data_IF_285897395391
#
_entry.id   IF_285897395391
#
_cell.length_a   1.000
_cell.length_b   1.000
_cell.length_c   1.000
_cell.angle_alpha   90.00
_cell.angle_beta   90.00
_cell.angle_gamma   90.00
#
_symmetry.space_group_name_H-M   'P 1'
#
loop_
_entity.id
_entity.type
_entity.pdbx_description
1 polymer ?
#
# COMPACT_ATOMS: atom_id res chain seq x y z
N UNK A 1 -14.95 -13.70 -6.48
CA UNK A 1 -13.45 -14.62 -6.41
C UNK A 1 -12.77 -13.77 -7.10
N UNK A 2 -11.93 -12.92 -6.68
CA UNK A 2 -10.14 -12.41 -7.41
C UNK A 2 -9.79 -12.83 -6.05
N UNK A 3 -8.50 -14.11 -7.29
CA UNK A 3 -7.07 -14.56 -6.71
C UNK A 3 -6.85 -14.25 -7.30
N UNK A 4 -5.71 -13.51 -7.25
CA UNK A 4 -4.69 -13.24 -7.84
C UNK A 4 -3.19 -14.35 -8.09
N UNK A 5 -3.50 -14.98 -9.16
CA UNK A 5 -2.52 -15.79 -9.69
C UNK A 5 -1.49 -15.44 -10.39
N UNK A 6 -0.01 -15.17 -9.71
CA UNK A 6 1.00 -14.74 -10.64
C UNK A 6 1.92 -15.79 -11.20
N UNK A 7 1.94 -16.13 -12.74
CA UNK A 7 2.26 -17.40 -13.15
C UNK A 7 3.36 -16.50 -13.60
N UNK A 8 4.54 -17.16 -13.13
CA UNK A 8 6.14 -16.78 -13.60
C UNK A 8 6.37 -17.43 -14.53
N UNK A 9 6.62 -16.56 -16.04
CA UNK A 9 7.71 -16.99 -16.49
C UNK A 9 9.18 -16.07 -16.85
N UNK A 10 10.23 -16.45 -16.01
CA UNK A 10 10.82 -15.50 -15.64
C UNK A 10 12.00 -16.38 -16.99
N UNK A 11 12.36 -15.44 -17.63
CA UNK A 11 13.71 -15.75 -18.97
C UNK A 11 14.44 -14.64 -18.23
N UNK A 12 15.64 -14.91 -17.35
CA UNK A 12 16.62 -14.31 -16.70
C UNK A 12 17.42 -13.58 -18.17
N UNK A 13 17.16 -12.27 -18.83
CA UNK A 13 18.53 -11.41 -19.86
C UNK A 13 18.54 -10.63 -18.17
N UNK A 14 20.01 -10.87 -17.90
CA UNK A 14 21.31 -10.28 -17.04
C UNK A 14 21.92 -9.36 -18.37
N UNK A 15 21.70 -8.05 -18.14
CA UNK A 15 22.63 -7.61 -19.21
C UNK A 15 22.60 -5.79 -17.98
N UNK A 16 23.71 -5.80 -17.95
CA UNK A 16 24.76 -4.59 -18.11
C UNK A 16 24.42 -3.16 -17.78
N UNK A 17 23.23 -2.52 -17.09
CA UNK A 17 22.89 -1.64 -17.04
C UNK A 17 22.36 -1.14 -15.54
N UNK A 18 22.71 -2.21 -14.31
CA UNK A 18 22.18 -1.54 -13.37
C UNK A 18 23.53 -0.64 -12.87
N UNK A 19 24.35 0.32 -13.59
CA UNK A 19 25.36 1.10 -13.22
C UNK A 19 24.78 2.40 -13.12
N UNK A 20 23.77 2.48 -13.22
CA UNK A 20 23.01 4.17 -13.01
C UNK A 20 22.49 4.76 -11.92
N UNK A 21 21.75 3.27 -11.27
CA UNK A 21 20.96 3.80 -10.58
C UNK A 21 21.36 2.92 -9.45
N UNK A 22 21.29 3.73 -7.91
CA UNK A 22 20.81 2.72 -6.95
C UNK A 22 20.23 2.96 -6.06
N UNK A 23 19.51 1.39 -5.68
CA UNK A 23 18.50 1.10 -4.52
C UNK A 23 19.63 0.99 -2.97
N UNK A 24 18.38 1.60 -2.12
CA UNK A 24 18.65 1.01 -0.82
C UNK A 24 17.04 0.86 -0.46
N UNK A 25 17.79 -0.12 0.58
CA UNK A 25 16.52 -0.78 1.70
C UNK A 25 16.98 -0.25 2.76
N UNK A 26 15.85 0.10 3.22
CA UNK A 26 15.88 0.00 4.89
C UNK A 26 14.74 -0.97 5.48
N UNK A 27 14.75 -1.47 7.10
CA UNK A 27 13.68 -2.44 7.66
C UNK A 27 13.02 -1.20 9.08
N UNK A 28 13.40 0.04 9.29
CA UNK A 28 12.84 0.58 9.68
C UNK A 28 12.75 2.38 9.10
N UNK A 29 12.09 2.99 9.46
CA UNK A 29 11.71 4.45 8.70
C UNK A 29 12.73 5.56 9.94
N UNK A 30 13.18 4.88 11.02
CA UNK A 30 14.09 5.64 11.91
C UNK A 30 15.59 5.67 11.31
N UNK A 31 16.05 4.76 10.36
CA UNK A 31 16.98 4.36 9.38
C UNK A 31 16.72 5.60 7.99
N UNK A 32 15.36 6.03 7.85
CA UNK A 32 15.51 6.85 6.92
C UNK A 32 15.92 8.32 6.93
N UNK A 33 16.40 9.63 6.74
CA UNK A 33 16.18 10.95 6.72
C UNK A 33 14.96 11.14 6.51
N UNK A 34 14.66 11.96 7.81
CA UNK A 34 13.15 12.64 7.59
C UNK A 34 12.80 13.52 6.96
N UNK A 35 13.95 14.19 6.86
CA UNK A 35 13.61 15.19 5.54
C UNK A 35 13.59 15.29 4.45
N UNK A 36 14.62 14.33 3.82
CA UNK A 36 14.07 13.41 2.40
C UNK A 36 12.90 13.02 2.45
N UNK A 37 12.45 11.95 3.29
CA UNK A 37 11.03 11.24 3.12
C UNK A 37 9.86 12.50 3.55
N UNK A 38 9.87 13.28 4.24
CA UNK A 38 8.55 14.19 4.17
C UNK A 38 9.09 14.98 3.37
N UNK A 39 9.72 15.56 2.68
CA UNK A 39 9.36 16.60 1.09
C UNK A 39 8.34 16.04 0.37
N UNK A 40 8.91 14.02 0.01
CA UNK A 40 8.31 13.77 -1.23
C UNK A 40 6.86 13.18 -0.69
N UNK A 41 6.92 12.57 0.85
CA UNK A 41 5.82 11.90 0.96
C UNK A 41 4.87 12.50 2.04
N UNK A 42 5.15 13.58 2.43
CA UNK A 42 4.34 14.16 4.02
C UNK A 42 2.93 14.90 3.23
N UNK A 43 3.14 15.00 1.89
CA UNK A 43 2.25 15.88 1.33
C UNK A 43 0.56 15.73 1.31
N UNK A 44 -0.09 15.55 2.08
CA UNK A 44 -1.61 15.38 2.35
C UNK A 44 -1.85 13.71 2.35
N UNK A 45 -0.75 13.46 3.58
CA UNK A 45 -0.49 12.05 3.85
C UNK A 45 -0.64 11.61 5.03
N UNK A 46 -0.74 10.95 5.59
CA UNK A 46 -0.60 9.98 6.83
C UNK A 46 0.92 9.13 7.00
N UNK A 47 1.37 8.84 5.68
CA UNK A 47 2.66 8.03 5.82
C UNK A 47 4.01 8.87 5.70
N UNK A 48 4.02 10.26 6.70
CA UNK A 48 5.26 10.96 6.62
C UNK A 48 5.51 10.19 7.48
N UNK A 49 6.76 11.02 7.96
CA UNK A 49 7.91 9.90 8.53
C UNK A 49 7.30 9.90 10.64
N UNK A 50 6.76 10.86 11.11
CA UNK A 50 6.30 10.68 12.37
C UNK A 50 5.22 9.41 12.26
N UNK A 51 3.84 9.24 11.33
CA UNK A 51 3.36 8.48 10.99
C UNK A 51 3.68 6.83 10.69
N UNK A 52 4.81 6.75 10.01
CA UNK A 52 5.52 5.80 9.95
C UNK A 52 6.01 5.03 10.93
N UNK A 53 6.75 5.69 11.63
CA UNK A 53 6.92 5.60 13.47
C UNK A 53 5.63 5.25 14.19
N UNK A 54 4.78 5.68 13.96
CA UNK A 54 4.02 4.90 14.95
C UNK A 54 2.91 3.68 14.10
N UNK A 55 3.19 3.43 12.70
CA UNK A 55 2.53 2.25 12.48
C UNK A 55 3.95 1.19 12.85
N UNK A 56 4.98 1.67 12.65
CA UNK A 56 6.09 0.57 13.18
C UNK A 56 5.76 0.18 14.46
N UNK A 57 5.42 1.00 15.43
CA UNK A 57 5.52 0.88 16.75
C UNK A 57 3.92 -0.30 16.92
N UNK A 58 2.84 0.63 16.35
CA UNK A 58 1.61 -0.49 16.81
C UNK A 58 1.77 -1.96 15.94
N UNK A 59 2.85 -1.86 14.97
CA UNK A 59 2.56 -3.26 14.08
C UNK A 59 4.00 -4.35 14.02
N UNK A 60 5.14 -4.11 14.29
CA UNK A 60 6.01 -4.36 14.69
C UNK A 60 6.53 -4.87 15.67
N UNK A 61 7.05 -6.22 16.37
CA UNK A 61 7.09 -7.05 17.01
C UNK A 61 6.20 -7.51 18.36
N UNK A 62 4.68 -7.23 17.34
CA UNK A 62 3.30 -7.66 18.24
C UNK A 62 3.58 -9.10 18.70
N UNK A 63 2.47 -9.23 19.58
CA UNK A 63 2.37 -10.71 19.99
C UNK A 63 1.66 -11.36 19.06
N UNK A 64 0.31 -10.30 18.60
CA UNK A 64 -0.90 -11.25 18.08
C UNK A 64 0.17 -11.30 16.31
N UNK A 65 -0.15 -12.32 15.56
CA UNK A 65 0.93 -12.45 14.45
C UNK A 65 0.27 -12.01 13.41
N UNK A 66 -1.30 -11.40 13.29
CA UNK A 66 -2.01 -10.72 12.11
C UNK A 66 -1.53 -9.45 12.49
N UNK A 67 -1.42 -9.04 13.85
CA UNK A 67 -1.26 -7.46 13.81
C UNK A 67 0.70 -7.43 13.91
N UNK A 68 1.63 -8.69 13.26
CA UNK A 68 3.03 -8.46 13.46
C UNK A 68 3.46 -8.02 12.23
N UNK A 69 3.92 -7.41 12.10
CA UNK A 69 4.09 -7.01 10.68
C UNK A 69 5.73 -6.23 10.14
N UNK A 70 6.71 -7.06 8.90
CA UNK A 70 7.92 -6.51 8.73
C UNK A 70 7.37 -5.34 7.88
N UNK A 71 8.19 -4.08 8.26
CA UNK A 71 8.43 -3.05 7.16
C UNK A 71 9.69 -2.77 6.05
N UNK A 72 9.58 -2.49 5.27
CA UNK A 72 10.54 -2.19 4.34
C UNK A 72 10.69 -0.96 3.50
N UNK A 73 11.60 -0.29 3.52
CA UNK A 73 11.49 1.63 2.97
C UNK A 73 12.44 1.48 1.75
N UNK A 74 12.08 1.52 0.17
CA UNK A 74 13.31 1.65 -0.54
C UNK A 74 13.08 3.08 -1.31
N UNK A 75 14.37 3.57 -1.62
CA UNK A 75 14.68 5.19 -1.92
C UNK A 75 15.82 4.45 -3.70
N UNK A 76 15.31 5.24 -4.34
CA UNK A 76 16.05 4.12 -5.39
C UNK A 76 16.22 5.51 -6.13
N UNK A 77 17.91 5.95 -6.60
CA UNK A 77 18.75 7.72 -6.93
C UNK A 77 19.74 7.08 -8.12
N UNK A 78 19.72 8.29 -8.78
CA UNK A 78 21.10 8.12 -9.67
C UNK A 78 22.02 8.52 -9.07
N UNK A 79 23.49 7.91 -10.13
CA UNK A 79 23.94 8.07 -9.85
C UNK A 79 24.88 9.43 -8.64
N UNK A 80 24.27 10.67 -9.03
CA UNK A 80 24.46 12.13 -8.15
C UNK A 80 23.73 12.20 -7.36
N UNK A 81 23.02 11.08 -7.03
CA UNK A 81 22.25 11.18 -5.60
C UNK A 81 20.96 11.97 -5.99
N UNK A 82 20.38 12.10 -6.62
CA UNK A 82 18.70 12.33 -7.21
C UNK A 82 17.48 11.84 -6.73
N UNK A 83 17.18 11.63 -5.99
CA UNK A 83 16.09 10.88 -5.55
C UNK A 83 14.70 10.80 -7.07
N UNK A 84 14.94 9.03 -7.74
CA UNK A 84 14.17 9.01 -8.85
C UNK A 84 12.89 8.01 -8.23
N UNK A 85 12.95 7.15 -7.21
CA UNK A 85 11.65 7.17 -6.54
C UNK A 85 11.63 6.95 -5.24
N UNK A 86 10.67 6.79 -4.07
CA UNK A 86 10.88 6.60 -2.61
C UNK A 86 9.16 5.95 -2.16
N UNK A 87 9.58 4.57 -1.96
CA UNK A 87 7.66 4.21 -1.17
C UNK A 87 7.96 3.71 -0.14
N UNK A 88 7.29 2.61 0.70
CA UNK A 88 7.34 1.51 1.56
C UNK A 88 6.95 0.36 1.34
N UNK A 89 7.02 -0.47 1.84
CA UNK A 89 5.70 -1.68 1.60
C UNK A 89 5.62 -2.22 3.28
N UNK A 90 4.73 -3.26 3.52
CA UNK A 90 4.51 -4.34 4.45
C UNK A 90 4.56 -5.75 4.12
N UNK A 91 5.06 -6.60 5.14
CA UNK A 91 4.76 -8.16 4.88
C UNK A 91 4.04 -8.48 6.26
N UNK A 92 2.75 -9.27 6.02
CA UNK A 92 2.42 -9.53 7.05
C UNK A 92 0.99 -10.88 7.15
N UNK A 93 0.61 -11.11 7.25
CA UNK A 93 -0.39 -12.62 7.07
C UNK A 93 -1.72 -11.48 7.34
N UNK A 94 -2.18 -11.88 6.12
CA UNK A 94 -4.00 -11.48 5.97
C UNK A 94 -4.81 -12.36 6.27
N UNK A 95 -5.96 -11.89 6.68
CA UNK A 95 -7.54 -12.78 6.12
C UNK A 95 -7.96 -12.73 5.37
N UNK A 96 -8.19 -13.53 4.12
CA UNK A 96 -8.69 -13.69 3.08
C UNK A 96 -10.30 -13.64 3.01
N UNK A 97 -10.55 -13.29 4.19
CA UNK A 97 -12.48 -12.96 4.47
C UNK A 97 -12.68 -10.74 4.56
N UNK A 98 -11.54 -10.79 4.56
CA UNK A 98 -11.92 -9.13 4.93
C UNK A 98 -12.93 -8.10 4.18
N UNK A 99 -13.43 -9.12 2.99
CA UNK A 99 -14.31 -8.17 1.97
C UNK A 99 -15.61 -9.27 2.05
N UNK A 100 -15.66 -10.48 3.12
CA UNK A 100 -16.42 -11.18 3.18
C UNK A 100 -18.01 -10.40 4.01
N UNK A 101 -19.11 -11.49 3.95
CA UNK A 101 -20.05 -10.98 5.12
C UNK A 101 -19.86 -11.22 6.55
N UNK A 102 -20.45 -10.54 7.49
CA UNK A 102 -19.97 -10.02 8.88
C UNK A 102 -20.23 -12.05 9.00
N UNK A 103 -21.23 -12.64 8.63
CA UNK A 103 -21.45 -13.99 8.64
C UNK A 103 -20.95 -15.08 8.78
N UNK A 104 -20.52 -14.70 7.64
CA UNK A 104 -18.55 -15.80 6.86
C UNK A 104 -17.98 -15.37 7.69
N UNK A 105 -17.62 -14.13 7.68
CA UNK A 105 -15.95 -13.75 8.92
C UNK A 105 -16.24 -14.66 10.31
N UNK A 106 -17.22 -14.25 10.71
CA UNK A 106 -17.56 -15.19 12.30
C UNK A 106 -17.53 -16.61 12.20
N UNK A 107 -18.14 -17.14 11.45
CA UNK A 107 -17.84 -18.66 10.90
C UNK A 107 -16.31 -18.90 10.92
N UNK A 108 -15.13 -18.42 9.85
CA UNK A 108 -14.14 -18.24 10.30
C UNK A 108 -13.13 -18.51 11.07
N UNK A 109 -13.89 -17.13 12.14
CA UNK A 109 -13.19 -16.76 13.06
C UNK A 109 -13.65 -18.35 14.20
N UNK A 110 -14.39 -18.92 14.36
CA UNK A 110 -14.57 -19.98 15.23
C UNK A 110 -13.68 -21.02 14.76
N UNK A 111 -13.38 -21.30 13.28
CA UNK A 111 -12.76 -22.01 12.84
C UNK A 111 -10.98 -21.66 13.29
N UNK A 112 -10.73 -20.39 13.13
CA UNK A 112 -9.20 -19.71 13.72
C UNK A 112 -9.03 -20.15 15.10
N UNK A 113 -10.10 -20.47 15.80
CA UNK A 113 -9.74 -20.83 17.32
C UNK A 113 -8.88 -22.04 17.64
N UNK A 114 -9.18 -23.20 16.57
CA UNK A 114 -8.76 -24.52 16.60
C UNK A 114 -7.46 -24.03 15.48
N UNK A 115 -7.46 -23.77 14.22
CA UNK A 115 -6.35 -23.47 12.83
C UNK A 115 -6.37 -22.24 12.64
N UNK A 116 -5.42 -21.41 13.62
CA UNK A 116 -5.07 -19.95 13.81
C UNK A 116 -4.82 -19.64 12.05
N UNK A 117 -4.29 -20.16 11.19
CA UNK A 117 -4.25 -19.57 9.54
C UNK A 117 -4.95 -20.24 8.92
N UNK A 118 -6.39 -20.82 9.15
CA UNK A 118 -7.19 -21.41 8.05
C UNK A 118 -7.48 -19.99 7.26
N UNK A 119 -8.11 -19.89 5.64
CA UNK A 119 -7.86 -19.06 5.34
C UNK A 119 -6.98 -17.88 5.19
N UNK A 120 -6.36 -18.03 5.53
CA UNK A 120 -4.79 -16.76 5.96
C UNK A 120 -4.21 -16.87 4.36
N UNK A 121 -3.38 -15.82 4.03
CA UNK A 121 -2.13 -15.87 3.13
C UNK A 121 -1.03 -14.69 3.83
N UNK A 122 0.39 -15.09 3.30
CA UNK A 122 1.04 -14.23 3.77
C UNK A 122 1.45 -13.15 2.42
N UNK A 123 1.41 -12.14 2.57
CA UNK A 123 1.15 -10.73 1.81
C UNK A 123 2.15 -9.94 2.03
N UNK A 124 2.69 -9.30 0.78
CA UNK A 124 3.40 -8.44 0.47
C UNK A 124 2.83 -7.23 -0.18
N UNK A 125 2.92 -6.17 0.54
CA UNK A 125 2.02 -4.78 0.05
C UNK A 125 3.08 -4.03 0.07
N UNK A 126 3.00 -3.36 -1.50
CA UNK A 126 3.80 -2.23 -1.72
C UNK A 126 2.39 -0.88 -1.23
N UNK A 127 2.75 -0.72 0.20
CA UNK A 127 1.79 0.63 0.96
C UNK A 127 1.67 -0.09 2.26
N UNK A 128 0.57 0.46 2.95
CA UNK A 128 0.15 -0.32 3.79
C UNK A 128 -0.99 -1.18 4.05
N UNK A 129 -0.83 -2.25 4.86
CA UNK A 129 -1.81 -3.74 4.73
C UNK A 129 -2.88 -3.00 5.25
N UNK A 130 -2.73 -1.57 6.41
CA UNK A 130 -4.11 -1.50 7.67
C UNK A 130 -4.81 -0.18 6.59
N UNK A 131 -3.81 0.73 6.41
CA UNK A 131 -4.52 1.94 5.85
C UNK A 131 -4.29 2.42 4.44
N UNK A 132 -4.88 3.06 3.83
CA UNK A 132 -5.17 3.99 2.49
C UNK A 132 -4.25 5.22 2.35
N UNK A 133 -3.63 5.49 1.63
CA UNK A 133 -2.50 6.96 1.22
C UNK A 133 -1.97 6.75 0.25
N UNK A 134 -1.17 7.61 -0.11
CA UNK A 134 -0.26 8.51 -1.28
C UNK A 134 1.48 7.59 -0.41
N UNK A 135 1.56 6.49 -0.89
CA UNK A 135 2.64 5.71 -0.44
C UNK A 135 4.16 5.88 -1.62
N UNK A 136 3.71 6.16 -3.11
CA UNK A 136 3.96 6.04 -3.94
C UNK A 136 4.95 7.50 -4.59
N UNK A 137 6.37 7.72 -4.31
CA UNK A 137 6.69 8.85 -5.00
C UNK A 137 7.49 8.37 -6.42
N UNK A 138 7.40 8.67 -7.28
CA UNK A 138 8.53 8.52 -8.30
C UNK A 138 8.76 10.51 -9.45
N UNK A 139 9.66 10.51 -9.62
CA UNK A 139 10.05 11.90 -10.56
C UNK A 139 9.86 11.41 -11.59
N UNK A 140 8.45 11.83 -11.96
CA UNK A 140 8.37 11.63 -13.63
C UNK A 140 9.36 12.82 -14.67
N UNK A 141 9.96 13.96 -14.35
CA UNK A 141 10.87 14.67 -14.87
C UNK A 141 11.97 13.98 -15.11
N UNK A 142 12.16 12.89 -14.55
CA UNK A 142 13.81 12.01 -14.92
C UNK A 142 13.79 11.15 -15.80
N UNK A 143 14.73 10.98 -16.81
CA UNK A 143 14.59 10.29 -17.89
C UNK A 143 14.75 8.42 -17.20
N UNK A 144 15.35 8.24 -16.14
CA UNK A 144 15.36 7.20 -15.38
C UNK A 144 14.17 6.69 -14.37
N UNK A 145 13.39 7.04 -14.52
CA UNK A 145 11.87 7.55 -14.08
C UNK A 145 11.63 5.77 -14.02
N UNK A 146 11.13 5.31 -15.11
CA UNK A 146 10.64 4.48 -15.91
C UNK A 146 11.34 2.90 -15.40
N UNK A 147 13.33 3.09 -15.40
CA UNK A 147 13.98 1.87 -14.72
C UNK A 147 13.84 2.02 -13.46
N UNK A 148 13.37 3.04 -12.94
CA UNK A 148 13.64 2.94 -11.34
C UNK A 148 12.02 1.97 -10.79
N UNK A 149 11.25 2.28 -11.36
CA UNK A 149 9.87 1.70 -11.19
C UNK A 149 10.41 -0.14 -11.57
N UNK A 150 10.61 -0.66 -12.51
CA UNK A 150 11.21 -1.46 -13.01
C UNK A 150 11.90 -2.48 -12.04
N UNK A 151 13.41 -1.32 -11.65
CA UNK A 151 13.94 -2.52 -10.47
C UNK A 151 13.54 -2.60 -8.90
N UNK A 152 12.37 -1.48 -8.49
CA UNK A 152 11.55 -1.65 -7.82
C UNK A 152 10.59 -2.96 -7.88
N UNK A 153 9.74 -3.38 -8.69
CA UNK A 153 9.64 -4.30 -9.08
C UNK A 153 10.09 -5.62 -9.12
N UNK A 154 11.23 -5.76 -9.48
CA UNK A 154 12.17 -6.50 -9.32
C UNK A 154 12.63 -6.97 -7.81
N UNK A 155 12.81 -5.95 -7.15
CA UNK A 155 12.86 -6.03 -5.66
C UNK A 155 11.74 -6.87 -5.29
N UNK A 156 10.64 -6.51 -4.96
CA UNK A 156 9.66 -6.93 -5.04
C UNK A 156 9.59 -8.36 -5.00
N UNK A 157 9.45 -8.67 -6.21
CA UNK A 157 9.66 -10.16 -7.04
C UNK A 157 10.60 -10.72 -6.01
N UNK A 158 11.81 -10.73 -6.07
CA UNK A 158 12.79 -11.34 -5.10
C UNK A 158 12.53 -11.23 -3.55
N UNK A 159 12.13 -10.26 -3.07
CA UNK A 159 11.28 -10.29 -1.61
C UNK A 159 10.10 -11.55 -1.71
N UNK A 160 9.54 -11.06 -2.54
CA UNK A 160 8.17 -12.40 -2.83
C UNK A 160 9.07 -13.81 -2.47
N UNK A 161 9.83 -13.48 -3.32
CA UNK A 161 10.08 -15.37 -3.56
C UNK A 161 10.80 -15.53 -2.28
N UNK A 162 11.83 -14.78 -1.45
CA UNK A 162 12.51 -14.68 -0.31
C UNK A 162 11.79 -15.47 0.51
N UNK A 163 10.95 -14.32 0.96
CA UNK A 163 9.86 -14.57 2.09
C UNK A 163 8.78 -16.00 1.63
N UNK A 164 8.75 -16.29 0.66
CA UNK A 164 7.54 -17.47 0.31
C UNK A 164 6.41 -16.95 0.54
N UNK A 165 6.19 -15.71 0.19
CA UNK A 165 4.62 -15.01 0.20
C UNK A 165 3.76 -15.62 -0.38
N UNK A 166 2.29 -15.44 -0.23
CA UNK A 166 0.84 -16.09 -1.62
C UNK A 166 1.01 -15.16 -2.33
N UNK A 167 0.87 -13.89 -1.72
CA UNK A 167 0.62 -12.55 -2.83
C UNK A 167 1.99 -11.56 -2.62
N UNK A 168 1.63 -10.81 -3.59
CA UNK A 168 2.30 -9.36 -3.56
C UNK A 168 1.49 -8.41 -4.21
N UNK A 169 1.11 -7.76 -3.91
CA UNK A 169 -0.20 -6.66 -4.13
C UNK A 169 0.85 -4.91 -3.93
N UNK A 170 0.15 -4.56 -4.93
CA UNK A 170 0.32 -3.26 -5.12
C UNK A 170 -0.56 -2.20 -4.98
N UNK A 171 -0.81 -1.52 -4.03
CA UNK A 171 -2.18 -0.85 -3.12
C UNK A 171 -2.32 0.46 -3.56
N UNK A 172 -3.66 1.57 -3.93
CA UNK A 172 -4.15 2.61 -3.56
C UNK A 172 -3.06 3.55 -4.73
N UNK A 173 -3.13 2.60 -5.88
CA UNK A 173 -3.28 3.62 -7.17
C UNK A 173 -4.38 3.93 -7.71
N UNK A 174 -4.25 5.06 -8.38
CA UNK A 174 -5.47 5.57 -8.58
C UNK A 174 -5.87 4.45 -10.05
N UNK A 175 -7.48 5.05 -10.35
CA UNK A 175 -6.90 4.40 -11.87
C UNK A 175 -7.07 4.27 -12.96
N UNK A 176 -6.71 5.67 -13.40
CA UNK A 176 -5.64 5.90 -13.92
C UNK A 176 -4.09 6.42 -13.64
N UNK A 177 -3.08 5.51 -13.51
CA UNK A 177 -1.57 5.50 -13.18
C UNK A 177 -0.94 5.75 -14.10
N UNK A 178 0.16 6.70 -14.32
CA UNK A 178 0.92 6.86 -15.43
C UNK A 178 1.94 4.89 -15.40
N UNK A 179 1.66 4.60 -14.63
CA UNK A 179 2.63 3.74 -14.40
C UNK A 179 2.13 2.40 -14.89
N UNK A 180 0.78 2.30 -14.82
CA UNK A 180 -0.17 1.18 -15.35
C UNK A 180 0.76 0.26 -16.51
N UNK A 181 1.05 0.44 -17.38
CA UNK A 181 1.83 0.05 -18.23
C UNK A 181 2.94 -0.14 -18.25
N UNK A 182 3.53 0.05 -17.08
CA UNK A 182 4.90 -0.68 -16.66
C UNK A 182 4.55 -1.73 -15.76
N UNK A 183 3.85 -1.21 -14.86
CA UNK A 183 3.27 -2.50 -13.90
C UNK A 183 2.72 -3.73 -14.42
N UNK A 184 1.89 -3.34 -15.59
CA UNK A 184 1.39 -4.50 -16.25
C UNK A 184 2.30 -4.92 -17.35
N UNK A 185 3.48 -5.03 -17.88
CA UNK A 185 4.33 -5.68 -18.76
C UNK A 185 5.20 -6.24 -18.11
N UNK A 186 5.74 -6.00 -16.33
CA UNK A 186 5.98 -6.61 -15.55
C UNK A 186 5.06 -8.14 -14.97
N UNK A 187 3.85 -7.88 -15.40
CA UNK A 187 2.98 -9.29 -15.16
C UNK A 187 1.78 -9.36 -14.26
N UNK A 188 1.91 -7.99 -13.71
CA UNK A 188 0.71 -7.04 -13.26
C UNK A 188 -0.53 -7.45 -13.39
N UNK A 189 -1.54 -7.75 -12.74
CA UNK A 189 -2.94 -7.52 -13.30
C UNK A 189 -3.56 -6.21 -12.88
N UNK A 190 -4.48 -5.46 -12.47
CA UNK A 190 -5.26 -4.50 -12.15
C UNK A 190 -6.52 -5.10 -11.16
N UNK A 191 -6.76 -5.04 -10.09
CA UNK A 191 -8.13 -5.05 -9.95
C UNK A 191 -8.77 -4.01 -9.04
N UNK A 192 -9.97 -3.45 -9.85
CA UNK A 192 -11.01 -2.29 -9.18
C UNK A 192 -11.12 -2.84 -7.39
N UNK A 193 -11.19 -2.16 -6.63
CA UNK A 193 -10.87 -1.88 -5.52
C UNK A 193 -12.73 -1.25 -5.07
N UNK A 194 -13.62 -1.11 -4.04
CA UNK A 194 -14.31 -0.86 -4.01
C UNK A 194 -14.40 0.80 -3.54
N UNK A 195 -15.33 1.54 -4.19
CA UNK A 195 -14.65 3.01 -4.20
C UNK A 195 -14.78 3.41 -2.63
N UNK A 196 -13.54 4.67 -2.44
CA UNK A 196 -13.64 4.86 -1.07
C UNK A 196 -14.20 6.29 -1.13
N UNK A 197 -14.82 6.49 -0.02
CA UNK A 197 -15.70 7.78 0.13
C UNK A 197 -15.03 8.86 0.34
N UNK A 198 -14.33 9.83 -0.12
CA UNK A 198 -14.06 11.23 0.88
C UNK A 198 -14.37 12.43 0.90
N UNK A 199 -14.32 12.64 2.10
CA UNK A 199 -15.21 13.76 2.77
C UNK A 199 -13.87 14.93 2.56
N UNK A 200 -14.66 15.91 1.79
CA UNK A 200 -13.39 17.01 1.27
C UNK A 200 -13.91 18.37 2.76
N UNK A 201 -13.48 18.64 3.59
CA UNK A 201 -13.96 19.16 4.91
C UNK A 201 -13.83 21.16 4.59
N UNK A 202 -12.89 21.38 2.94
CA UNK A 202 -12.61 22.40 2.87
C UNK A 202 -13.78 23.04 2.54
N UNK A 203 -14.68 22.28 1.36
CA UNK A 203 -15.57 22.14 0.97
C UNK A 203 -16.98 22.63 1.75
N UNK A 204 -17.15 22.67 2.69
CA UNK A 204 -17.92 23.19 4.02
C UNK A 204 -17.86 23.54 4.65
N UNK A 205 -18.21 25.09 4.89
CA UNK A 205 -18.06 25.94 5.85
C UNK A 205 -18.58 25.71 7.78
N UNK A 206 -19.91 24.85 7.39
CA UNK A 206 -20.64 24.51 8.42
C UNK A 206 -21.91 23.78 7.65
N UNK A 207 -22.26 22.71 9.21
CA UNK A 207 -23.50 21.74 8.99
C UNK A 207 -24.04 21.82 8.48
N UNK A 208 -24.88 23.72 8.74
CA UNK A 208 -25.69 23.97 7.35
C UNK A 208 -25.61 23.72 5.98
N UNK A 209 -24.45 24.14 6.16
CA UNK A 209 -23.88 23.87 3.79
C UNK A 209 -23.67 22.59 3.55
N UNK A 210 -23.35 21.87 4.57
CA UNK A 210 -23.49 20.09 4.28
C UNK A 210 -24.71 19.16 3.99
N UNK A 211 -25.45 19.65 5.26
CA UNK A 211 -26.99 19.44 5.00
C UNK A 211 -27.39 19.86 3.86
N UNK A 212 -27.52 21.21 3.23
CA UNK A 212 -28.23 21.59 2.46
C UNK A 212 -28.23 20.59 1.08
N UNK A 213 -26.95 20.08 0.75
CA UNK A 213 -26.33 19.31 -0.34
C UNK A 213 -27.01 18.02 -0.46
N UNK A 214 -27.48 17.55 0.97
CA UNK A 214 -27.81 16.13 1.27
C UNK A 214 -29.25 16.05 0.99
N UNK A 215 -30.19 15.04 0.13
CA UNK A 215 -31.64 14.71 -0.35
C UNK A 215 -32.40 15.01 0.51
N UNK A 216 -33.67 15.51 0.46
CA UNK A 216 -34.71 15.61 1.73
C UNK A 216 -34.74 14.56 2.59
N UNK A 217 -34.30 13.02 2.13
CA UNK A 217 -34.39 11.78 2.85
C UNK A 217 -33.37 11.41 3.62
N UNK A 218 -32.39 11.67 2.64
CA UNK A 218 -30.90 11.70 3.64
C UNK A 218 -30.87 12.71 4.49
N UNK A 219 -30.98 13.89 4.41
CA UNK A 219 -31.20 15.16 6.21
C UNK A 219 -31.75 14.10 6.70
N UNK A 220 -33.21 14.05 6.33
CA UNK A 220 -33.87 13.38 7.58
C UNK A 220 -33.24 12.37 8.32
N UNK A 221 -32.91 11.47 7.64
CA UNK A 221 -32.09 10.66 8.33
C UNK A 221 -30.84 10.94 9.27
N UNK A 222 -29.96 11.86 8.85
CA UNK A 222 -28.91 12.52 9.42
C UNK A 222 -28.98 13.14 10.53
N UNK A 223 -30.13 13.70 10.28
CA UNK A 223 -30.82 14.92 11.55
C UNK A 223 -31.35 14.01 12.80
N UNK A 224 -32.05 12.78 12.41
CA UNK A 224 -32.71 11.89 13.01
C UNK A 224 -31.64 10.82 13.94
N UNK A 225 -30.89 10.03 13.16
CA UNK A 225 -29.80 8.89 13.58
C UNK A 225 -28.27 8.92 13.81
N UNK A 226 -28.21 10.46 13.34
CA UNK A 226 -26.57 10.69 12.89
C UNK A 226 -26.07 11.92 14.06
N UNK A 227 -27.32 12.81 14.26
CA UNK A 227 -27.03 14.17 15.25
C UNK A 227 -28.04 13.57 16.39
N UNK A 228 -27.50 13.17 17.21
CA UNK A 228 -28.93 13.13 18.70
C UNK A 228 -28.86 14.72 18.97
#
# INVERSE_FOLDING_TARGET
KAFGLTIHNTISIKNSIEDDIIIEEKTTIEDMNKSDWNKWMAKNNIFDWDGLVYLEKAFKNNTDQFNNWDFFYYTIKDKKGKILLMTFGTYGIWKDDMLATESVSKQLEEIRKTNPLHLTSKVISLGCLFTEGKHFYVNQEEELAERAVKLLLDKLEEKYNDLKADMLVLRDFEEKNTWDKVIQEQGYFKINMPESCVYNAEKWQSYDDFSKVLSPRSRKHFNKEIIP
#
